data_IF_649775679089
#
_entry.id   IF_649775679089
#
_cell.length_a   1.000
_cell.length_b   1.000
_cell.length_c   1.000
_cell.angle_alpha   90.00
_cell.angle_beta   90.00
_cell.angle_gamma   90.00
#
_symmetry.space_group_name_H-M   'P 1'
#
loop_
_entity.id
_entity.type
_entity.pdbx_description
1 polymer ?
#
# COMPACT_ATOMS: atom_id res chain seq x y z
N UNK A 1 -19.64 73.41 -7.27
CA UNK A 1 -19.48 74.03 -6.28
C UNK A 1 -19.72 73.08 -5.12
N UNK A 2 -18.54 72.24 -4.30
CA UNK A 2 -18.32 72.45 -3.11
C UNK A 2 -19.44 72.00 -2.60
N UNK A 3 -18.95 71.15 -1.29
CA UNK A 3 -18.06 70.27 -0.51
C UNK A 3 -17.97 69.17 0.31
N UNK A 4 -17.23 68.27 0.36
CA UNK A 4 -16.14 67.91 0.91
C UNK A 4 -16.47 67.65 2.50
N UNK A 5 -15.71 66.23 2.95
CA UNK A 5 -15.58 66.04 4.24
C UNK A 5 -14.35 64.54 4.25
N UNK A 6 -14.26 64.95 4.80
CA UNK A 6 -12.44 63.70 5.25
C UNK A 6 -12.78 62.66 6.20
N UNK A 7 -12.59 61.33 5.90
CA UNK A 7 -11.41 60.75 6.04
C UNK A 7 -11.08 60.42 7.65
N UNK A 8 -10.63 58.94 7.77
CA UNK A 8 -9.88 58.48 8.98
C UNK A 8 -9.87 57.01 8.84
N UNK A 9 -8.43 57.22 8.07
CA UNK A 9 -7.97 55.98 8.15
C UNK A 9 -7.02 55.42 9.56
N UNK A 10 -7.28 54.32 9.85
CA UNK A 10 -6.94 53.33 11.01
C UNK A 10 -5.35 52.79 9.95
N UNK A 11 -4.36 53.25 11.09
CA UNK A 11 -2.87 52.78 11.09
C UNK A 11 -3.00 51.32 11.20
N UNK A 12 -1.49 50.66 11.14
CA UNK A 12 -1.30 49.48 11.23
C UNK A 12 0.08 49.52 12.33
N UNK A 13 -0.35 48.48 13.15
CA UNK A 13 0.66 48.28 14.50
C UNK A 13 2.14 47.57 13.99
N UNK A 14 3.26 48.09 14.16
CA UNK A 14 4.59 47.75 13.92
C UNK A 14 4.82 46.98 15.08
N UNK A 15 5.43 45.60 14.60
CA UNK A 15 6.71 45.27 15.43
C UNK A 15 7.80 44.64 14.86
N UNK A 16 8.29 45.54 15.26
CA UNK A 16 10.11 44.85 15.38
C UNK A 16 11.06 44.08 16.41
N UNK A 17 11.68 43.12 15.89
CA UNK A 17 12.51 42.58 17.15
C UNK A 17 13.65 41.91 16.27
N UNK A 18 14.46 42.81 16.07
CA UNK A 18 16.04 42.64 16.15
C UNK A 18 16.56 41.39 16.68
N UNK A 19 17.18 40.04 16.15
CA UNK A 19 18.25 39.49 17.08
C UNK A 19 19.45 39.36 15.49
N UNK A 20 20.38 40.26 15.46
CA UNK A 20 21.38 39.81 15.69
C UNK A 20 22.43 38.89 14.88
N UNK A 21 23.26 39.47 13.70
CA UNK A 21 24.29 38.98 13.11
C UNK A 21 25.05 38.12 14.50
N UNK A 22 26.14 37.02 13.99
CA UNK A 22 27.35 36.85 14.62
C UNK A 22 28.28 36.14 13.63
N UNK A 23 28.46 36.75 12.58
CA UNK A 23 30.08 35.89 12.11
C UNK A 23 31.06 35.26 12.98
N UNK A 24 31.23 34.19 13.12
CA UNK A 24 32.37 33.21 13.43
C UNK A 24 33.10 32.10 12.14
N UNK A 25 33.87 32.64 11.47
CA UNK A 25 34.66 31.59 10.72
C UNK A 25 35.54 30.64 11.67
N UNK A 26 35.27 29.58 11.21
CA UNK A 26 36.79 28.36 11.03
C UNK A 26 36.01 27.21 10.59
N UNK A 27 37.21 26.04 10.20
CA UNK A 27 36.61 25.22 8.84
C UNK A 27 36.66 23.90 9.33
N UNK A 28 36.38 23.13 8.60
CA UNK A 28 36.66 21.49 7.89
C UNK A 28 37.02 20.81 9.40
N UNK A 29 36.23 19.72 9.60
CA UNK A 29 36.78 17.78 9.48
C UNK A 29 35.50 17.53 9.11
N UNK A 30 35.85 16.41 7.70
CA UNK A 30 35.18 14.87 8.04
C UNK A 30 35.44 14.40 9.39
N UNK A 31 34.87 13.39 9.84
CA UNK A 31 34.63 12.54 10.03
C UNK A 31 33.78 11.01 9.78
N UNK A 32 34.68 9.91 9.69
CA UNK A 32 34.86 9.04 9.81
C UNK A 32 34.12 8.20 10.94
N UNK A 33 32.93 7.01 11.15
CA UNK A 33 32.60 6.57 12.21
C UNK A 33 33.68 5.13 12.57
N UNK A 34 34.80 5.67 13.64
CA UNK A 34 35.34 3.40 14.05
C UNK A 34 35.66 4.30 15.51
N UNK A 35 35.31 3.86 16.10
CA UNK A 35 35.86 3.82 18.04
C UNK A 35 34.70 4.60 19.02
N UNK A 36 33.48 4.01 19.69
CA UNK A 36 33.69 3.83 21.11
C UNK A 36 33.19 2.71 21.76
N UNK A 37 33.49 1.78 21.79
CA UNK A 37 32.84 0.42 22.53
C UNK A 37 33.46 0.44 23.30
N UNK A 38 33.07 0.70 25.03
CA UNK A 38 33.62 0.37 26.44
C UNK A 38 32.84 0.59 27.37
N UNK A 39 31.92 0.43 27.98
CA UNK A 39 31.64 0.34 29.52
C UNK A 39 30.92 -0.76 29.81
N UNK A 40 30.49 -2.22 29.85
CA UNK A 40 29.72 -2.93 31.27
C UNK A 40 30.28 -3.95 31.12
N UNK A 41 31.37 -4.69 32.00
CA UNK A 41 31.66 -5.86 32.32
C UNK A 41 31.12 -6.68 33.37
N UNK A 42 30.48 -7.52 33.67
CA UNK A 42 30.99 -8.63 34.36
C UNK A 42 30.57 -10.17 34.04
N UNK A 43 31.55 -10.68 33.84
CA UNK A 43 31.49 -12.56 34.25
C UNK A 43 31.51 -12.94 36.02
N UNK A 44 31.13 -14.00 36.30
CA UNK A 44 32.30 -15.16 36.73
C UNK A 44 33.09 -16.24 35.88
N UNK A 45 33.72 -16.57 36.56
CA UNK A 45 34.39 -17.63 35.74
C UNK A 45 34.57 -18.86 36.62
N UNK A 46 34.38 -20.14 36.22
CA UNK A 46 34.73 -21.61 37.01
C UNK A 46 35.19 -22.31 35.42
N UNK A 47 35.80 -23.02 35.43
CA UNK A 47 37.13 -23.54 35.26
C UNK A 47 37.85 -25.31 35.77
N UNK A 48 38.14 -25.51 34.82
CA UNK A 48 38.94 -26.46 34.48
C UNK A 48 39.65 -26.66 33.12
N UNK A 49 40.97 -26.81 33.25
CA UNK A 49 41.43 -27.73 31.69
C UNK A 49 42.13 -29.03 32.26
N UNK A 50 41.96 -30.37 31.47
CA UNK A 50 42.79 -30.89 31.52
C UNK A 50 43.40 -31.25 30.04
N UNK A 51 44.59 -31.85 29.84
CA UNK A 51 45.54 -32.27 28.70
C UNK A 51 45.81 -33.94 28.16
N UNK A 52 45.89 -33.85 26.88
CA UNK A 52 46.56 -35.44 26.09
C UNK A 52 46.04 -36.62 27.05
N UNK A 53 46.12 -37.72 26.06
CA UNK A 53 46.62 -38.17 25.06
C UNK A 53 46.12 -39.97 24.76
N UNK A 54 46.37 -40.42 23.70
CA UNK A 54 45.31 -41.36 22.64
C UNK A 54 45.45 -42.56 22.65
N UNK A 55 44.37 -43.58 21.95
CA UNK A 55 44.36 -44.89 21.23
C UNK A 55 43.18 -45.16 22.37
N UNK A 56 42.42 -46.16 22.07
CA UNK A 56 42.07 -47.31 20.35
C UNK A 56 40.02 -47.69 20.11
N UNK A 57 39.95 -48.21 19.18
CA UNK A 57 38.81 -48.35 19.24
C UNK A 57 37.13 -48.61 19.45
N UNK A 58 36.54 -49.01 17.82
CA UNK A 58 35.49 -49.78 18.17
C UNK A 58 33.99 -49.14 18.72
N UNK A 59 33.35 -48.55 17.69
CA UNK A 59 31.79 -48.58 18.08
C UNK A 59 31.56 -48.44 16.27
N UNK A 60 31.03 -48.41 15.19
CA UNK A 60 30.00 -47.96 14.46
C UNK A 60 29.30 -47.96 14.62
N UNK A 61 28.28 -46.55 15.10
CA UNK A 61 26.84 -46.35 14.61
C UNK A 61 26.77 -45.61 13.66
N UNK A 62 25.99 -46.10 12.58
CA UNK A 62 26.04 -45.86 10.98
C UNK A 62 24.22 -45.02 11.48
N UNK A 63 24.39 -44.04 11.93
CA UNK A 63 23.22 -42.79 11.48
C UNK A 63 23.02 -42.27 9.65
N UNK A 64 22.41 -44.03 9.22
CA UNK A 64 21.25 -43.55 8.02
C UNK A 64 20.50 -42.70 8.22
N UNK A 65 20.69 -41.43 7.36
CA UNK A 65 19.75 -40.36 7.62
C UNK A 65 19.12 -40.66 5.86
N UNK A 66 17.75 -40.96 5.66
CA UNK A 66 17.59 -41.23 4.85
C UNK A 66 17.27 -40.04 4.30
N UNK A 67 18.16 -39.98 2.70
CA UNK A 67 17.72 -39.21 1.40
C UNK A 67 16.36 -39.39 1.06
N UNK A 68 15.55 -38.06 1.56
CA UNK A 68 14.48 -38.01 1.17
C UNK A 68 14.20 -37.02 0.17
N UNK A 69 14.32 -37.02 -1.33
CA UNK A 69 13.82 -35.68 -2.22
C UNK A 69 14.21 -34.86 -1.94
N UNK A 70 15.62 -34.77 -2.80
CA UNK A 70 15.95 -33.42 -3.64
C UNK A 70 15.40 -33.41 -4.75
N UNK A 71 14.32 -32.43 -4.60
CA UNK A 71 13.64 -32.07 -5.98
C UNK A 71 14.67 -31.33 -6.82
N UNK A 72 15.29 -31.35 -7.85
CA UNK A 72 15.78 -30.40 -8.92
C UNK A 72 14.81 -30.09 -9.75
N UNK A 73 14.90 -28.52 -9.55
CA UNK A 73 14.70 -28.03 -10.28
C UNK A 73 15.10 -27.71 -11.54
N UNK A 74 14.97 -28.35 -12.34
CA UNK A 74 15.34 -28.21 -13.79
C UNK A 74 15.13 -26.97 -14.66
N UNK A 75 15.78 -26.14 -13.93
CA UNK A 75 15.27 -24.61 -15.40
C UNK A 75 15.94 -25.29 -16.56
N UNK A 76 14.72 -24.79 -17.19
CA UNK A 76 14.42 -24.75 -18.67
C UNK A 76 14.78 -23.36 -19.03
N UNK A 77 16.34 -23.12 -19.63
CA UNK A 77 16.77 -21.77 -19.68
C UNK A 77 16.57 -21.72 -21.74
N UNK A 78 15.22 -22.79 -22.30
CA UNK A 78 15.22 -22.87 -23.63
C UNK A 78 13.28 -22.03 -24.10
N UNK A 79 12.85 -21.11 -22.92
CA UNK A 79 11.92 -20.22 -23.55
C UNK A 79 11.83 -18.86 -22.99
N UNK A 80 12.04 -17.86 -23.98
CA UNK A 80 12.46 -16.75 -24.15
C UNK A 80 11.56 -16.23 -23.13
N UNK A 81 12.87 -15.61 -21.42
CA UNK A 81 12.82 -14.85 -20.75
C UNK A 81 11.53 -14.26 -20.38
N UNK A 82 10.06 -14.49 -20.18
CA UNK A 82 9.23 -13.31 -19.76
C UNK A 82 10.03 -12.77 -18.34
N UNK A 83 9.73 -11.58 -18.65
CA UNK A 83 10.78 -10.59 -17.70
C UNK A 83 10.85 -11.01 -15.84
N UNK A 84 11.59 -11.88 -15.66
CA UNK A 84 11.24 -12.86 -14.46
C UNK A 84 10.64 -11.80 -13.06
N UNK A 85 9.78 -11.75 -12.27
CA UNK A 85 9.55 -11.24 -11.32
C UNK A 85 10.51 -11.46 -10.61
N UNK A 86 10.85 -9.72 -9.56
CA UNK A 86 11.95 -10.19 -8.33
C UNK A 86 10.99 -10.78 -7.17
N UNK A 87 9.72 -10.28 -6.98
CA UNK A 87 8.95 -11.23 -5.90
C UNK A 87 7.59 -11.38 -6.71
N UNK A 88 7.20 -12.84 -6.02
CA UNK A 88 5.77 -13.19 -6.32
C UNK A 88 5.26 -14.65 -5.88
N UNK A 89 4.25 -14.54 -5.98
CA UNK A 89 3.25 -15.60 -4.91
C UNK A 89 3.41 -17.21 -5.88
N UNK A 90 4.41 -17.94 -5.17
CA UNK A 90 4.60 -19.80 -5.46
C UNK A 90 3.88 -20.56 -4.50
N UNK A 91 2.46 -21.13 -5.12
CA UNK A 91 2.00 -22.16 -3.68
C UNK A 91 1.77 -20.72 -2.64
N UNK A 92 1.13 -20.19 -2.82
CA UNK A 92 0.63 -19.24 -1.84
C UNK A 92 1.00 -18.46 -0.72
N UNK A 93 3.05 -18.53 -1.17
CA UNK A 93 4.43 -17.97 -0.28
C UNK A 93 4.88 -16.61 -1.51
N UNK A 94 5.11 -15.78 -0.62
CA UNK A 94 5.85 -14.50 -1.05
C UNK A 94 7.23 -14.87 -1.23
N UNK A 95 7.86 -15.39 -2.29
CA UNK A 95 8.65 -15.63 -2.84
C UNK A 95 9.87 -14.43 -3.39
N UNK A 96 11.17 -14.48 -3.48
CA UNK A 96 11.96 -13.59 -4.28
C UNK A 96 13.25 -14.01 -4.70
N UNK A 97 13.82 -13.46 -5.62
CA UNK A 97 14.60 -13.55 -6.29
C UNK A 97 15.56 -12.80 -6.64
N UNK A 98 16.68 -12.78 -5.85
CA UNK A 98 17.54 -11.84 -5.77
C UNK A 98 19.39 -12.52 -6.26
N UNK A 99 20.33 -11.08 -6.52
CA UNK A 99 21.65 -11.66 -6.93
C UNK A 99 22.16 -10.90 -5.68
N UNK A 100 23.62 -11.31 -5.88
CA UNK A 100 24.86 -10.51 -5.40
C UNK A 100 24.25 -8.98 -5.43
N UNK A 101 25.10 -8.18 -4.40
CA UNK A 101 24.69 -6.64 -4.86
C UNK A 101 25.40 -6.12 -5.90
N UNK A 102 25.39 -5.12 -6.68
CA UNK A 102 26.16 -4.35 -7.52
C UNK A 102 26.74 -3.18 -7.17
N UNK A 103 27.76 -2.22 -7.34
CA UNK A 103 28.55 -1.30 -7.30
C UNK A 103 27.84 -0.02 -7.85
N UNK A 104 27.74 1.18 -7.85
CA UNK A 104 27.06 2.43 -8.52
C UNK A 104 27.45 2.06 -10.07
N UNK A 105 28.57 1.40 -10.47
CA UNK A 105 28.69 1.22 -11.87
C UNK A 105 28.20 0.24 -12.79
N UNK A 106 27.42 -0.60 -12.10
CA UNK A 106 26.40 -1.87 -11.91
C UNK A 106 27.64 -3.27 -12.15
N UNK A 107 28.74 -2.92 -11.43
CA UNK A 107 29.17 -4.33 -11.51
C UNK A 107 28.81 -5.44 -10.04
N UNK A 108 28.48 -6.37 -10.83
CA UNK A 108 27.85 -7.21 -9.77
C UNK A 108 29.36 -7.82 -8.31
N UNK A 109 28.51 -7.64 -6.80
CA UNK A 109 30.00 -7.71 -6.13
C UNK A 109 30.24 -9.23 -5.77
N UNK A 110 31.55 -9.32 -5.15
CA UNK A 110 31.86 -10.56 -5.17
C UNK A 110 31.23 -10.99 -3.59
N UNK A 111 31.40 -12.05 -3.33
CA UNK A 111 30.35 -12.17 -2.08
C UNK A 111 31.38 -11.92 -0.71
N UNK A 112 32.81 -11.88 -0.54
CA UNK A 112 33.08 -10.87 0.14
C UNK A 112 32.75 -9.67 0.49
N UNK A 113 32.32 -9.13 -0.92
CA UNK A 113 31.87 -7.54 -0.52
C UNK A 113 30.62 -7.41 -0.25
N UNK A 114 29.76 -8.50 -0.57
CA UNK A 114 28.18 -8.89 -0.30
C UNK A 114 27.88 -9.08 0.78
N UNK A 115 28.69 -10.04 1.74
CA UNK A 115 28.57 -10.30 3.21
C UNK A 115 28.63 -9.54 3.48
N UNK A 116 27.87 -8.82 4.45
CA UNK A 116 28.35 -7.53 5.76
C UNK A 116 28.39 -8.15 7.06
N UNK A 117 28.13 -9.20 7.13
CA UNK A 117 28.44 -10.42 8.15
C UNK A 117 27.51 -11.86 8.16
N UNK A 118 27.65 -12.29 9.64
CA UNK A 118 26.79 -14.11 9.23
C UNK A 118 25.37 -13.87 8.78
N UNK A 119 24.94 -13.18 9.25
CA UNK A 119 23.48 -12.69 8.95
C UNK A 119 22.86 -11.75 7.94
N UNK A 120 23.51 -10.90 7.52
CA UNK A 120 23.41 -9.71 6.40
C UNK A 120 24.30 -9.79 5.09
N UNK A 121 23.44 -9.95 4.13
CA UNK A 121 24.00 -9.62 2.83
C UNK A 121 23.44 -8.65 1.78
N UNK A 122 24.16 -7.94 0.97
CA UNK A 122 23.69 -6.73 0.37
C UNK A 122 23.26 -7.27 -1.02
N UNK A 123 22.14 -7.35 -1.78
CA UNK A 123 21.57 -8.16 -2.95
C UNK A 123 20.55 -7.07 -3.46
N UNK A 124 20.76 -7.72 -4.73
CA UNK A 124 19.95 -6.61 -6.21
C UNK A 124 18.75 -7.56 -6.33
N UNK A 125 17.09 -7.08 -6.53
CA UNK A 125 16.53 -7.78 -7.19
C UNK A 125 16.89 -8.39 -8.70
N UNK A 126 16.39 -9.43 -8.95
CA UNK A 126 16.70 -10.27 -10.17
C UNK A 126 15.07 -10.18 -10.90
N UNK A 127 15.02 -9.23 -11.71
CA UNK A 127 13.56 -9.04 -11.94
C UNK A 127 12.97 -7.59 -12.13
N UNK A 128 11.42 -7.75 -12.23
CA UNK A 128 10.40 -6.22 -12.38
C UNK A 128 9.65 -6.55 -10.53
N UNK A 129 9.28 -5.70 -9.98
CA UNK A 129 8.61 -5.67 -8.86
C UNK A 129 7.38 -5.38 -9.77
N UNK A 130 6.40 -5.99 -9.05
CA UNK A 130 4.99 -5.08 -8.73
C UNK A 130 4.48 -4.33 -7.85
N UNK A 131 3.82 -3.42 -8.51
CA UNK A 131 3.51 -2.17 -7.45
C UNK A 131 2.18 -2.22 -7.24
N UNK A 132 1.64 -1.70 -6.09
CA UNK A 132 0.32 -1.22 -5.71
C UNK A 132 0.00 -0.97 -5.18
N UNK A 133 -0.68 0.67 -5.24
CA UNK A 133 -0.15 1.85 -4.30
C UNK A 133 -1.73 1.66 -3.64
N UNK A 134 -1.39 2.07 -2.17
CA UNK A 134 -1.90 2.13 -1.03
C UNK A 134 -2.96 3.48 -1.08
N UNK A 135 -3.85 3.07 -0.18
CA UNK A 135 -4.90 3.87 -0.07
C UNK A 135 -6.24 4.46 -1.07
N UNK A 136 -5.81 3.90 -2.55
CA UNK A 136 -6.64 3.70 -3.54
C UNK A 136 -7.26 2.15 -4.05
N UNK A 137 -8.54 2.32 -4.39
CA UNK A 137 -9.06 1.31 -5.70
C UNK A 137 -9.77 1.90 -7.21
N UNK A 138 -8.88 1.67 -7.96
CA UNK A 138 -9.31 1.91 -9.33
C UNK A 138 -10.19 1.11 -10.00
N UNK A 139 -11.15 0.93 -10.91
CA UNK A 139 -11.98 -0.12 -11.64
C UNK A 139 -11.11 -0.55 -12.83
N UNK A 140 -11.66 -2.15 -12.01
CA UNK A 140 -10.39 -3.09 -13.03
C UNK A 140 -10.73 -3.32 -14.62
N UNK A 141 -9.61 -3.48 -15.23
CA UNK A 141 -9.06 -3.34 -16.62
C UNK A 141 -9.47 -5.27 -16.63
N UNK A 142 -9.27 -5.68 -15.75
CA UNK A 142 -9.33 -7.47 -15.77
C UNK A 142 -9.37 -8.00 -15.06
N UNK A 143 -10.44 -9.07 -15.21
CA UNK A 143 -10.36 -9.33 -13.80
C UNK A 143 -10.94 -11.29 -14.07
N UNK A 144 -10.58 -12.45 -13.16
CA UNK A 144 -11.52 -13.40 -13.44
C UNK A 144 -12.69 -14.01 -13.31
N UNK A 145 -13.39 -14.21 -14.55
CA UNK A 145 -15.11 -14.89 -14.24
C UNK A 145 -15.16 -16.03 -13.33
N UNK A 146 -16.43 -15.91 -12.86
CA UNK A 146 -16.83 -16.84 -12.19
C UNK A 146 -16.13 -18.20 -12.70
N UNK A 147 -15.46 -19.47 -11.53
CA UNK A 147 -15.18 -20.47 -12.34
C UNK A 147 -13.73 -20.39 -13.55
N UNK A 148 -13.80 -19.43 -13.70
CA UNK A 148 -12.85 -19.05 -14.82
C UNK A 148 -10.96 -18.74 -14.08
N UNK A 149 -10.25 -19.34 -14.43
CA UNK A 149 -8.60 -18.83 -13.83
C UNK A 149 -7.90 -17.82 -14.52
N UNK A 150 -8.34 -18.26 -15.94
CA UNK A 150 -7.71 -16.54 -16.68
C UNK A 150 -8.17 -15.37 -16.49
N UNK A 151 -7.33 -14.48 -16.40
CA UNK A 151 -8.11 -12.90 -16.49
C UNK A 151 -8.77 -12.96 -18.13
N UNK A 152 -9.67 -12.11 -17.54
CA UNK A 152 -10.39 -12.10 -19.12
C UNK A 152 -10.51 -10.27 -18.90
N UNK A 153 -10.78 -9.43 -20.03
CA UNK A 153 -11.18 -8.30 -19.74
C UNK A 153 -12.22 -7.61 -19.37
N UNK A 154 -12.61 -6.81 -18.76
CA UNK A 154 -13.99 -6.13 -18.36
C UNK A 154 -14.40 -6.21 -19.42
N UNK A 155 -13.61 -5.57 -20.49
CA UNK A 155 -14.65 -5.43 -22.19
C UNK A 155 -15.25 -6.75 -22.61
N UNK A 156 -14.80 -7.88 -22.33
CA UNK A 156 -15.41 -9.09 -23.14
C UNK A 156 -16.69 -9.29 -22.84
N UNK A 157 -17.63 -9.81 -23.68
CA UNK A 157 -18.89 -9.85 -23.69
C UNK A 157 -19.75 -10.80 -22.04
N UNK A 158 -18.43 -11.93 -22.32
CA UNK A 158 -18.80 -12.57 -21.08
C UNK A 158 -18.70 -12.08 -19.24
N UNK A 159 -18.38 -10.66 -19.11
CA UNK A 159 -18.58 -9.74 -18.22
C UNK A 159 -19.92 -8.79 -18.00
N UNK A 160 -20.18 -8.73 -19.42
CA UNK A 160 -21.68 -7.88 -19.82
C UNK A 160 -23.10 -9.15 -19.50
N UNK A 161 -22.74 -10.28 -19.82
CA UNK A 161 -23.61 -11.15 -19.60
C UNK A 161 -23.68 -11.14 -17.76
N UNK A 162 -22.31 -11.73 -17.43
CA UNK A 162 -22.66 -11.76 -15.94
C UNK A 162 -22.88 -10.80 -14.80
N UNK A 163 -22.68 -9.75 -15.70
CA UNK A 163 -22.93 -8.64 -14.07
C UNK A 163 -24.31 -7.89 -14.86
N UNK A 164 -25.25 -8.31 -15.68
CA UNK A 164 -26.50 -8.38 -16.02
C UNK A 164 -27.06 -8.51 -15.07
N UNK A 165 -27.10 -10.31 -14.68
CA UNK A 165 -27.50 -10.73 -13.37
C UNK A 165 -26.56 -11.04 -12.66
N UNK A 166 -25.83 -11.22 -11.76
CA UNK A 166 -24.45 -11.86 -11.25
C UNK A 166 -25.63 -12.74 -9.96
N UNK A 167 -26.96 -12.69 -9.93
CA UNK A 167 -27.27 -13.31 -9.00
C UNK A 167 -27.77 -14.90 -9.57
N UNK A 168 -27.55 -14.76 -11.11
CA UNK A 168 -28.15 -16.13 -11.64
C UNK A 168 -27.62 -17.32 -11.02
N UNK A 169 -28.41 -18.41 -11.02
CA UNK A 169 -28.30 -19.94 -10.26
C UNK A 169 -26.90 -20.07 -11.17
N UNK A 170 -26.64 -20.12 -12.81
CA UNK A 170 -26.03 -19.99 -13.33
C UNK A 170 -24.21 -19.81 -12.98
N UNK A 171 -24.44 -18.79 -11.87
CA UNK A 171 -22.87 -18.73 -11.34
C UNK A 171 -22.57 -19.24 -10.30
N UNK A 172 -23.60 -20.02 -9.63
CA UNK A 172 -23.72 -21.02 -7.99
C UNK A 172 -23.87 -20.34 -7.51
N UNK A 173 -24.32 -21.07 -6.08
CA UNK A 173 -25.04 -20.04 -4.91
C UNK A 173 -23.54 -18.84 -4.06
N UNK A 174 -24.50 -18.35 -3.53
CA UNK A 174 -23.98 -17.10 -2.94
C UNK A 174 -24.53 -16.41 -2.17
N UNK A 175 -24.35 -16.57 -0.84
CA UNK A 175 -25.12 -16.48 0.26
C UNK A 175 -24.83 -14.88 1.01
N UNK A 176 -25.47 -13.81 0.65
CA UNK A 176 -25.58 -12.44 0.76
C UNK A 176 -26.49 -12.21 2.08
N UNK A 177 -25.93 -11.32 3.19
CA UNK A 177 -27.43 -10.48 4.04
C UNK A 177 -27.94 -9.84 2.78
N UNK A 178 -29.58 -9.89 2.90
CA UNK A 178 -30.10 -9.15 2.08
C UNK A 178 -30.18 -8.20 1.90
N UNK A 179 -29.60 -7.12 3.18
CA UNK A 179 -29.59 -5.68 2.47
C UNK A 179 -28.25 -5.48 1.46
N UNK A 180 -27.50 -6.75 1.59
CA UNK A 180 -26.02 -6.40 0.74
C UNK A 180 -26.80 -6.85 -0.53
N UNK A 181 -27.44 -8.19 -0.89
CA UNK A 181 -27.48 -8.20 -2.30
C UNK A 181 -28.90 -6.96 -2.85
N UNK A 182 -29.83 -6.36 -1.90
CA UNK A 182 -30.52 -5.28 -2.43
C UNK A 182 -29.69 -4.20 -3.09
N UNK A 183 -28.79 -3.80 -2.23
CA UNK A 183 -27.95 -2.64 -2.44
C UNK A 183 -26.75 -2.77 -3.66
N UNK A 184 -26.47 -4.43 -4.00
CA UNK A 184 -25.98 -4.85 -4.89
C UNK A 184 -26.92 -4.68 -6.52
N UNK A 185 -28.03 -5.38 -5.87
CA UNK A 185 -28.73 -5.61 -7.01
C UNK A 185 -29.29 -3.92 -7.93
N UNK A 186 -29.30 -3.01 -7.24
CA UNK A 186 -29.51 -1.48 -7.68
C UNK A 186 -28.34 -0.97 -8.77
N UNK A 187 -27.34 -1.72 -8.61
CA UNK A 187 -25.50 -0.95 -9.30
C UNK A 187 -25.91 -1.48 -10.61
N UNK A 188 -26.04 -3.24 -10.09
CA UNK A 188 -25.67 -4.26 -11.49
C UNK A 188 -26.63 -4.23 -12.89
N UNK A 189 -26.83 -4.82 -13.48
CA UNK A 189 -27.28 -4.79 -14.85
C UNK A 189 -26.85 -4.14 -16.40
N UNK A 190 -27.78 -4.62 -17.24
CA UNK A 190 -27.18 -3.84 -19.08
C UNK A 190 -26.42 -2.70 -18.43
N UNK A 191 -24.85 -2.90 -19.21
CA UNK A 191 -23.82 -1.37 -19.25
C UNK A 191 -23.35 -1.74 -18.16
N UNK A 192 -23.30 -2.30 -17.15
CA UNK A 192 -22.51 -2.26 -16.16
C UNK A 192 -20.90 -2.97 -16.40
N UNK A 193 -20.51 -3.49 -16.96
CA UNK A 193 -19.28 -4.03 -17.58
C UNK A 193 -18.69 -2.58 -18.37
N UNK A 194 -19.15 -2.21 -18.91
CA UNK A 194 -19.07 -1.25 -20.12
C UNK A 194 -18.80 0.34 -19.49
N UNK A 195 -19.27 0.48 -18.26
CA UNK A 195 -19.05 1.55 -17.59
C UNK A 195 -18.03 1.55 -16.68
N UNK A 196 -17.40 0.34 -16.09
CA UNK A 196 -16.72 -0.55 -15.33
C UNK A 196 -15.46 -0.69 -15.90
N UNK A 197 -15.49 -0.61 -17.35
CA UNK A 197 -14.21 -0.98 -18.32
C UNK A 197 -13.95 0.64 -18.70
N UNK A 198 -14.90 1.11 -18.81
CA UNK A 198 -14.54 2.85 -19.41
C UNK A 198 -13.86 3.84 -17.78
N UNK A 199 -14.22 3.32 -17.11
CA UNK A 199 -13.67 4.64 -16.19
C UNK A 199 -12.24 3.70 -15.39
N UNK A 200 -11.72 2.25 -15.73
CA UNK A 200 -10.72 1.69 -15.71
C UNK A 200 -9.90 2.30 -16.97
N UNK A 201 -10.20 2.25 -17.61
CA UNK A 201 -9.11 3.33 -18.85
C UNK A 201 -9.30 4.02 -19.03
N UNK A 202 -10.17 5.18 -18.17
CA UNK A 202 -10.15 6.39 -17.63
C UNK A 202 -8.44 6.80 -16.72
N UNK A 203 -9.14 5.77 -15.30
CA UNK A 203 -8.14 5.53 -14.60
C UNK A 203 -6.10 5.49 -15.01
N UNK A 204 -6.54 4.31 -15.68
CA UNK A 204 -5.15 3.80 -16.48
C UNK A 204 -4.33 5.48 -17.28
N UNK A 205 -5.19 6.21 -18.67
CA UNK A 205 -4.71 7.26 -18.89
C UNK A 205 -4.24 7.88 -18.31
N UNK A 206 -5.02 8.15 -17.39
CA UNK A 206 -4.67 9.90 -16.52
C UNK A 206 -3.42 9.17 -15.73
N UNK A 207 -3.10 8.05 -14.89
CA UNK A 207 -1.82 7.65 -14.24
C UNK A 207 -0.66 7.63 -15.32
N UNK A 208 -1.28 7.03 -16.64
CA UNK A 208 0.00 7.30 -17.87
C UNK A 208 0.62 8.90 -18.13
N UNK A 209 -0.86 9.70 -18.36
CA UNK A 209 -0.03 11.20 -18.32
C UNK A 209 0.27 11.80 -17.21
N UNK A 210 -0.16 11.52 -15.97
CA UNK A 210 0.80 11.66 -15.26
C UNK A 210 2.45 11.73 -14.66
N UNK A 211 2.18 10.52 -15.06
CA UNK A 211 3.77 10.08 -15.17
C UNK A 211 4.84 10.68 -16.17
N UNK A 212 3.85 10.43 -17.22
CA UNK A 212 4.84 10.97 -18.39
C UNK A 212 4.84 12.72 -18.98
N UNK A 213 3.81 13.17 -17.55
CA UNK A 213 4.02 14.79 -17.35
C UNK A 213 5.22 14.61 -16.26
N UNK A 214 5.62 14.04 -15.07
CA UNK A 214 6.54 13.89 -14.72
C UNK A 214 7.76 13.70 -15.06
N UNK A 215 8.06 13.12 -15.59
CA UNK A 215 9.10 12.52 -16.63
C UNK A 215 9.16 13.95 -17.37
N UNK A 216 8.54 14.51 -18.45
CA UNK A 216 8.67 16.03 -19.02
C UNK A 216 9.08 16.93 -18.05
N UNK A 217 8.90 17.09 -16.86
CA UNK A 217 8.92 17.57 -15.98
C UNK A 217 10.26 18.07 -15.40
N UNK A 218 10.87 17.02 -15.05
CA UNK A 218 12.04 16.87 -14.72
C UNK A 218 13.29 16.30 -15.84
N UNK A 219 12.69 16.78 -17.19
CA UNK A 219 13.59 17.23 -18.31
C UNK A 219 14.36 15.01 -18.53
N UNK A 220 13.69 14.06 -17.64
CA UNK A 220 14.60 13.22 -17.75
C UNK A 220 13.99 12.40 -19.21
N UNK A 221 14.56 10.74 -19.69
CA UNK A 221 14.27 10.08 -20.79
C UNK A 221 13.73 9.20 -19.36
N UNK A 222 12.64 8.13 -20.15
CA UNK A 222 12.20 6.84 -19.45
C UNK A 222 13.37 6.06 -18.87
N UNK A 223 14.79 5.98 -19.43
CA UNK A 223 15.58 5.34 -18.85
C UNK A 223 16.27 5.66 -17.75
N UNK A 224 15.95 6.70 -17.34
CA UNK A 224 16.74 7.45 -16.47
C UNK A 224 15.35 8.33 -15.10
N UNK A 225 14.11 8.41 -15.47
CA UNK A 225 13.78 8.09 -14.48
C UNK A 225 12.90 7.45 -13.49
N UNK A 226 12.71 7.82 -12.33
CA UNK A 226 13.03 6.88 -11.02
C UNK A 226 11.82 7.37 -10.39
N UNK A 227 11.23 6.15 -9.60
CA UNK A 227 9.98 6.42 -8.78
C UNK A 227 10.52 6.48 -7.45
N UNK A 228 10.13 7.30 -6.49
CA UNK A 228 10.13 7.50 -5.04
C UNK A 228 9.07 6.64 -4.11
N UNK A 229 9.46 5.30 -3.88
CA UNK A 229 8.17 4.51 -3.05
C UNK A 229 8.08 4.81 -1.64
N UNK A 230 7.15 5.64 -0.76
CA UNK A 230 7.17 5.04 0.66
C UNK A 230 6.18 3.74 1.29
N UNK A 231 6.50 3.24 1.64
CA UNK A 231 6.03 2.16 2.57
C UNK A 231 5.18 2.52 3.40
N UNK A 232 4.33 1.39 4.17
CA UNK A 232 3.58 1.63 5.44
C UNK A 232 3.67 0.48 6.14
N UNK A 233 3.01 0.14 7.00
CA UNK A 233 3.43 -1.07 7.99
C UNK A 233 3.77 -2.54 7.19
N UNK A 234 3.00 -2.51 6.34
CA UNK A 234 3.08 -3.49 5.17
C UNK A 234 3.57 -3.09 3.96
N UNK A 235 4.86 -3.77 3.52
CA UNK A 235 5.59 -3.81 2.64
C UNK A 235 5.41 -3.99 1.39
N UNK A 236 4.79 -5.84 1.56
CA UNK A 236 4.91 -6.89 0.51
C UNK A 236 3.11 -7.31 0.67
N UNK A 237 2.40 -7.67 -0.26
CA UNK A 237 1.14 -8.34 -0.29
C UNK A 237 1.15 -10.03 -0.70
N UNK A 238 0.22 -10.61 -0.57
CA UNK A 238 0.09 -11.66 -0.52
C UNK A 238 0.57 -12.12 -1.75
N UNK A 239 0.53 -11.37 -3.08
CA UNK A 239 0.81 -11.64 -4.41
C UNK A 239 2.62 -11.03 -4.92
N UNK A 240 2.84 -10.69 -3.90
CA UNK A 240 4.65 -10.13 -4.06
C UNK A 240 4.47 -9.12 -4.80
N UNK A 241 3.63 -8.15 -4.33
CA UNK A 241 3.61 -6.66 -4.84
C UNK A 241 4.19 -5.64 -4.02
N UNK A 242 4.96 -4.39 -4.12
CA UNK A 242 5.24 -3.48 -3.05
C UNK A 242 3.90 -2.97 -3.23
N UNK A 243 3.87 -2.47 -1.66
CA UNK A 243 2.66 -1.57 -1.14
C UNK A 243 3.12 -0.46 -1.07
N UNK A 244 3.14 0.61 -1.49
CA UNK A 244 3.58 1.95 -1.38
C UNK A 244 2.74 3.17 -1.78
N UNK A 245 2.67 4.70 -1.24
CA UNK A 245 2.65 5.84 -1.50
C UNK A 245 3.98 5.97 -2.89
N UNK A 246 3.91 6.35 -3.76
CA UNK A 246 4.31 6.52 -4.89
C UNK A 246 4.38 8.10 -5.58
N UNK A 247 5.74 8.15 -5.61
CA UNK A 247 5.78 9.61 -6.30
C UNK A 247 7.55 9.92 -7.57
N UNK A 248 7.39 10.95 -8.07
CA UNK A 248 8.61 11.00 -8.71
C UNK A 248 9.83 11.23 -8.01
N UNK A 249 10.91 10.74 -8.51
CA UNK A 249 11.96 10.74 -7.40
C UNK A 249 12.82 11.78 -7.48
N UNK A 250 12.91 12.78 -6.72
CA UNK A 250 13.38 14.27 -6.49
C UNK A 250 14.52 14.43 -5.24
N UNK A 251 15.33 15.20 -5.93
CA UNK A 251 16.58 15.15 -4.38
C UNK A 251 15.59 16.98 -3.58
N UNK A 252 15.15 17.39 -4.05
CA UNK A 252 14.18 18.62 -3.16
C UNK A 252 13.33 18.29 -2.52
N UNK A 253 12.59 18.67 -1.48
CA UNK A 253 10.78 18.45 -1.24
C UNK A 253 10.59 19.57 -1.60
N UNK A 254 11.40 20.61 -1.96
CA UNK A 254 10.14 22.01 -2.54
C UNK A 254 9.63 21.85 -3.84
N UNK A 255 8.67 22.07 -4.02
CA UNK A 255 7.91 21.88 -5.01
C UNK A 255 7.38 20.16 -5.66
N UNK A 256 7.89 19.31 -4.32
CA UNK A 256 7.19 18.02 -4.74
C UNK A 256 6.10 17.95 -4.62
N UNK A 257 5.32 17.19 -6.14
CA UNK A 257 3.52 17.17 -6.26
C UNK A 257 3.50 16.45 -5.12
N UNK A 258 1.83 16.41 -5.13
CA UNK A 258 1.08 15.38 -4.74
C UNK A 258 1.73 13.41 -5.26
N UNK A 259 1.62 12.73 -4.21
CA UNK A 259 1.63 11.17 -4.71
C UNK A 259 0.31 11.05 -5.43
N UNK A 260 1.26 9.89 -6.35
CA UNK A 260 0.05 9.25 -7.32
C UNK A 260 -0.76 8.59 -7.03
N UNK A 261 -1.01 8.41 -5.41
CA UNK A 261 -2.12 7.71 -5.44
C UNK A 261 -3.19 9.16 -4.97
N UNK A 262 -2.52 10.18 -4.63
CA UNK A 262 -3.64 11.34 -4.11
C UNK A 262 -3.34 12.05 -5.04
N UNK A 263 -3.14 11.57 -6.16
CA UNK A 263 -3.68 12.71 -7.38
C UNK A 263 -4.63 12.48 -7.77
N UNK A 264 -4.57 10.66 -7.86
CA UNK A 264 -5.76 9.81 -8.57
C UNK A 264 -6.86 9.68 -7.81
N UNK A 265 -7.35 10.20 -6.51
CA UNK A 265 -7.92 10.36 -5.82
C UNK A 265 -9.14 11.94 -5.91
N UNK A 266 -7.32 13.22 -6.25
CA UNK A 266 -8.23 14.13 -6.12
C UNK A 266 -8.78 14.45 -7.51
N UNK A 267 -8.42 13.54 -8.77
CA UNK A 267 -9.26 13.65 -10.17
C UNK A 267 -10.24 12.45 -10.10
N UNK A 268 -10.67 12.20 -9.11
CA UNK A 268 -11.94 11.23 -8.70
C UNK A 268 -11.47 10.09 -10.04
N UNK A 269 -10.45 9.83 -10.02
CA UNK A 269 -9.72 8.68 -10.93
C UNK A 269 -9.91 7.18 -10.36
N UNK A 270 -10.07 7.15 -8.91
CA UNK A 270 -9.94 6.05 -8.32
C UNK A 270 -10.98 6.40 -6.94
N UNK A 271 -11.29 5.08 -6.10
CA UNK A 271 -12.17 5.71 -4.87
C UNK A 271 -11.14 4.89 -3.51
N UNK A 272 -11.60 6.27 -2.67
CA UNK A 272 -10.79 5.84 -1.18
C UNK A 272 -10.92 4.46 -0.94
N UNK A 273 -9.64 3.77 -0.63
CA UNK A 273 -9.59 2.29 -0.13
C UNK A 273 -8.73 2.68 1.27
N UNK A 274 -8.56 3.00 2.19
CA UNK A 274 -8.20 2.93 3.57
C UNK A 274 -7.95 1.74 4.13
N UNK A 275 -7.02 1.08 4.43
CA UNK A 275 -7.07 0.05 5.28
C UNK A 275 -5.97 -0.39 6.11
N UNK A 276 -6.77 -0.21 7.26
CA UNK A 276 -5.65 -0.05 8.43
C UNK A 276 -5.18 -1.39 8.83
N UNK A 277 -3.66 -1.44 9.05
CA UNK A 277 -3.06 -0.36 9.29
C UNK A 277 -2.38 0.34 8.54
N UNK A 278 -1.64 0.68 7.19
CA UNK A 278 -1.43 1.24 5.68
C UNK A 278 -2.18 2.59 5.53
N UNK A 279 -2.41 3.20 6.70
CA UNK A 279 -3.53 4.89 6.32
C UNK A 279 -2.29 5.97 6.39
N UNK A 280 -1.28 5.51 6.68
CA UNK A 280 -0.51 7.00 7.11
C UNK A 280 1.15 6.38 6.67
N UNK A 281 1.96 5.96 5.96
CA UNK A 281 3.37 5.51 5.78
C UNK A 281 4.18 6.71 6.31
N UNK A 282 3.92 8.27 6.91
CA UNK A 282 4.57 8.83 7.66
C UNK A 282 4.92 8.92 9.08
N UNK A 283 4.21 7.90 9.33
CA UNK A 283 3.75 7.89 10.90
C UNK A 283 4.36 6.55 11.33
N UNK A 284 5.87 6.63 12.34
CA UNK A 284 6.09 5.73 12.65
C UNK A 284 5.47 4.99 14.06
N UNK A 285 4.72 3.92 13.83
CA UNK A 285 4.08 3.42 15.17
C UNK A 285 4.90 2.43 15.98
N UNK A 286 4.92 2.94 17.55
CA UNK A 286 5.60 1.98 18.17
C UNK A 286 5.50 0.46 17.88
N UNK A 287 4.07 -0.31 17.82
CA UNK A 287 3.74 -1.33 17.57
C UNK A 287 2.47 -1.27 16.84
N UNK A 288 2.34 -2.76 15.96
CA UNK A 288 0.52 -2.59 15.94
C UNK A 288 -0.54 -2.45 16.59
N UNK A 289 -0.23 -2.72 18.12
CA UNK A 289 -1.17 -2.52 19.17
C UNK A 289 -1.29 -0.98 19.14
N UNK A 290 -0.49 -0.44 19.63
CA UNK A 290 -0.39 1.51 20.29
C UNK A 290 -1.22 2.17 18.57
N UNK A 291 -1.21 1.17 17.05
CA UNK A 291 -2.04 1.40 16.14
C UNK A 291 -3.33 1.75 15.95
N UNK A 292 -3.87 0.93 16.73
CA UNK A 292 -5.15 0.79 16.96
C UNK A 292 -6.09 2.44 17.30
N UNK A 293 -6.92 2.15 16.63
CA UNK A 293 -7.78 3.57 16.92
C UNK A 293 -8.78 3.54 18.32
N UNK A 294 -8.37 4.16 19.29
CA UNK A 294 -9.16 4.38 20.25
C UNK A 294 -10.75 4.54 20.20
N UNK A 295 -11.90 3.46 20.72
CA UNK A 295 -13.21 3.82 20.72
C UNK A 295 -13.58 5.11 20.38
N UNK A 296 -14.37 5.89 20.05
CA UNK A 296 -15.41 7.06 19.68
C UNK A 296 -13.82 8.46 19.01
N UNK A 297 -12.76 7.63 18.93
CA UNK A 297 -11.75 8.65 18.17
C UNK A 297 -11.85 8.66 16.91
N UNK A 298 -11.94 7.49 16.57
CA UNK A 298 -12.45 7.98 15.08
C UNK A 298 -11.93 9.08 13.92
N UNK A 299 -13.53 9.93 14.35
CA UNK A 299 -13.43 11.06 13.95
C UNK A 299 -12.44 12.64 14.14
N UNK A 300 -12.13 12.16 15.17
CA UNK A 300 -10.72 13.02 15.48
C UNK A 300 -9.63 12.85 14.94
N UNK A 301 -9.76 11.44 14.90
CA UNK A 301 -8.26 10.98 14.36
C UNK A 301 -8.33 11.46 13.00
N UNK A 302 -9.41 11.39 11.99
CA UNK A 302 -9.65 11.82 10.90
C UNK A 302 -9.77 13.63 10.27
N UNK A 303 -9.92 14.29 11.13
CA UNK A 303 -9.59 15.48 11.55
C UNK A 303 -7.75 16.36 11.57
N UNK A 304 -7.52 15.19 12.74
CA UNK A 304 -6.32 15.63 12.88
C UNK A 304 -4.78 15.10 12.37
N UNK A 305 -4.98 14.11 12.04
CA UNK A 305 -4.51 13.57 10.73
C UNK A 305 -4.23 14.54 9.60
N UNK A 306 -3.12 14.80 9.60
CA UNK A 306 -3.11 16.01 8.38
C UNK A 306 -3.25 15.16 7.22
N UNK A 307 -2.67 13.54 7.14
CA UNK A 307 -2.67 13.12 5.47
C UNK A 307 -3.59 12.53 5.36
N UNK A 308 -4.45 12.05 6.38
CA UNK A 308 -5.68 11.05 6.73
C UNK A 308 -6.78 12.34 5.74
N UNK A 309 -7.00 13.85 6.67
CA UNK A 309 -7.39 14.65 6.15
C UNK A 309 -7.65 15.44 4.90
N UNK A 310 -6.27 15.34 4.55
CA UNK A 310 -6.17 15.92 3.53
C UNK A 310 -6.81 15.16 2.48
N UNK A 311 -6.13 13.95 2.29
CA UNK A 311 -6.92 13.13 1.18
C UNK A 311 -8.45 12.92 1.03
N UNK A 312 -9.22 12.55 2.49
CA UNK A 312 -10.60 12.83 2.77
C UNK A 312 -11.36 13.83 2.11
N UNK A 313 -10.79 15.31 1.95
CA UNK A 313 -10.93 16.12 1.36
C UNK A 313 -10.87 16.74 0.26
N UNK A 314 -9.77 15.96 -0.28
CA UNK A 314 -10.02 15.65 -1.95
C UNK A 314 -10.86 15.07 -2.48
N UNK A 315 -11.04 13.84 -1.96
CA UNK A 315 -12.38 12.80 -2.02
C UNK A 315 -13.42 13.75 -2.10
N UNK A 316 -13.82 14.21 -0.97
CA UNK A 316 -15.15 14.63 -0.92
C UNK A 316 -14.96 15.95 -1.83
N UNK A 317 -14.09 16.80 -2.29
CA UNK A 317 -14.07 17.82 -3.74
C UNK A 317 -14.59 17.18 -4.53
N UNK A 318 -13.69 15.92 -5.10
CA UNK A 318 -14.03 15.47 -6.39
C UNK A 318 -15.37 14.99 -6.86
N UNK A 319 -15.89 14.38 -5.26
CA UNK A 319 -17.37 13.81 -5.39
C UNK A 319 -18.33 14.70 -5.55
N UNK A 320 -17.66 15.86 -5.05
CA UNK A 320 -19.08 17.11 -5.02
C UNK A 320 -18.97 18.28 -6.16
N UNK A 321 -17.67 17.98 -6.92
CA UNK A 321 -17.24 18.56 -8.19
C UNK A 321 -18.10 17.00 -9.34
N UNK A 322 -18.48 15.94 -8.98
CA UNK A 322 -18.78 14.84 -9.50
C UNK A 322 -17.60 14.66 -11.07
N UNK A 323 -16.42 14.23 -10.80
CA UNK A 323 -15.52 14.19 -11.58
C UNK A 323 -15.40 12.70 -11.18
N UNK A 324 -14.63 12.12 -12.47
CA UNK A 324 -14.57 10.77 -12.62
C UNK A 324 -15.35 9.61 -12.80
N UNK A 325 -15.06 8.50 -11.24
CA UNK A 325 -15.92 7.74 -11.11
C UNK A 325 -17.10 8.41 -10.01
N UNK A 326 -17.32 9.55 -9.30
CA UNK A 326 -18.56 10.33 -8.77
C UNK A 326 -19.22 11.29 -10.10
N UNK A 327 -19.11 10.84 -11.14
CA UNK A 327 -20.32 11.64 -12.17
C UNK A 327 -21.39 11.51 -12.43
N UNK A 328 -22.62 12.51 -11.88
CA UNK A 328 -23.84 12.48 -11.53
C UNK A 328 -24.82 11.28 -12.57
N UNK A 329 -24.15 11.58 -14.29
CA UNK A 329 -24.71 10.56 -15.08
C UNK A 329 -23.77 9.05 -15.76
N UNK A 330 -23.04 9.51 -15.17
CA UNK A 330 -22.25 8.51 -15.72
C UNK A 330 -21.01 7.61 -14.67
N UNK A 331 -21.19 8.04 -13.40
CA UNK A 331 -20.26 7.56 -12.24
C UNK A 331 -20.08 6.26 -12.47
N UNK A 332 -18.95 5.33 -11.46
CA UNK A 332 -18.79 4.24 -11.70
C UNK A 332 -19.66 3.50 -10.98
N UNK A 333 -20.53 2.23 -11.24
CA UNK A 333 -21.97 1.76 -10.40
C UNK A 333 -21.73 1.02 -9.87
N UNK A 334 -20.09 0.16 -9.85
CA UNK A 334 -19.43 -0.58 -9.07
C UNK A 334 -18.56 -0.72 -8.34
N UNK A 335 -18.31 -0.87 -7.63
CA UNK A 335 -16.82 -0.68 -6.65
C UNK A 335 -15.86 -1.83 -6.89
N UNK A 336 -14.84 -1.54 -7.15
CA UNK A 336 -13.85 -2.49 -7.99
C UNK A 336 -13.50 -3.95 -7.04
N UNK A 337 -13.69 -3.43 -5.66
CA UNK A 337 -13.62 -4.46 -4.33
C UNK A 337 -14.66 -5.34 -4.54
N UNK A 338 -16.11 -4.35 -5.22
CA UNK A 338 -17.02 -5.42 -5.30
C UNK A 338 -17.26 -6.27 -6.43
N UNK A 339 -17.15 -5.78 -7.46
CA UNK A 339 -16.53 -6.51 -8.41
C UNK A 339 -15.68 -8.06 -8.53
N UNK A 340 -14.52 -7.61 -7.88
CA UNK A 340 -14.14 -9.20 -7.44
C UNK A 340 -14.66 -10.25 -6.58
N UNK A 341 -15.71 -9.34 -5.43
CA UNK A 341 -16.21 -10.53 -4.77
C UNK A 341 -16.90 -11.15 -5.55
N UNK A 342 -17.93 -10.43 -6.13
CA UNK A 342 -18.93 -11.01 -7.14
C UNK A 342 -18.37 -12.19 -8.31
N UNK A 343 -17.08 -12.14 -8.48
CA UNK A 343 -16.65 -13.11 -9.66
C UNK A 343 -16.39 -14.17 -8.78
N UNK A 344 -15.44 -13.57 -7.25
CA UNK A 344 -15.06 -14.83 -7.05
C UNK A 344 -16.00 -15.60 -6.22
N UNK A 345 -17.08 -15.66 -6.02
CA UNK A 345 -18.32 -15.90 -5.52
C UNK A 345 -18.13 -15.71 -3.70
N UNK A 346 -17.55 -14.56 -3.13
CA UNK A 346 -16.83 -14.62 -1.48
C UNK A 346 -17.74 -13.37 -1.06
N UNK A 347 -18.07 -13.15 -0.36
CA UNK A 347 -17.91 -12.35 1.08
C UNK A 347 -17.40 -11.16 1.08
N UNK A 348 -17.86 -10.05 1.63
CA UNK A 348 -16.29 -9.17 1.67
C UNK A 348 -16.32 -9.75 3.03
N UNK A 349 -15.23 -9.48 3.42
CA UNK A 349 -14.54 -9.74 4.71
C UNK A 349 -13.47 -8.59 5.70
N UNK A 350 -13.64 -7.42 5.22
CA UNK A 350 -13.27 -6.32 5.63
C UNK A 350 -14.39 -5.68 6.84
N UNK A 351 -14.14 -5.20 8.20
CA UNK A 351 -15.05 -4.80 8.82
C UNK A 351 -14.39 -3.43 8.41
N UNK A 352 -15.83 -2.02 9.16
CA UNK A 352 -15.53 -0.73 8.69
C UNK A 352 -15.51 -0.14 9.80
N UNK A 353 -14.90 0.85 9.78
CA UNK A 353 -14.75 1.91 10.85
C UNK A 353 -15.70 3.41 10.28
N UNK A 354 -16.68 4.18 10.33
CA UNK A 354 -16.78 5.26 9.93
C UNK A 354 -16.29 5.89 10.85
N UNK A 355 -15.45 6.69 9.51
CA UNK A 355 -14.15 7.89 10.08
C UNK A 355 -15.11 9.02 10.53
N UNK A 356 -16.35 9.24 10.55
CA UNK A 356 -17.11 10.36 10.60
C UNK A 356 -18.01 10.18 12.20
N UNK A 357 -17.92 9.50 12.44
CA UNK A 357 -18.90 8.87 13.76
C UNK A 357 -17.84 8.89 14.72
N UNK A 358 -18.44 9.08 16.05
CA UNK A 358 -17.58 9.27 17.86
C UNK A 358 -17.72 8.13 18.43
N UNK A 359 -18.60 6.80 17.46
CA UNK A 359 -18.92 5.77 18.49
C UNK A 359 -18.23 4.89 17.97
N UNK A 360 -18.42 3.57 18.65
CA UNK A 360 -17.12 2.62 18.88
C UNK A 360 -17.79 1.41 17.82
N UNK A 361 -18.57 1.21 17.25
CA UNK A 361 -19.05 0.08 16.16
C UNK A 361 -18.14 0.04 15.04
N UNK A 362 -18.09 -1.68 14.95
CA UNK A 362 -17.29 -2.01 13.88
C UNK A 362 -18.40 -2.80 12.86
N UNK A 363 -18.42 -1.82 11.73
CA UNK A 363 -19.74 -2.38 10.97
C UNK A 363 -19.03 -3.60 10.62
N UNK A 364 -19.96 -4.48 9.99
CA UNK A 364 -19.79 -5.27 9.92
C UNK A 364 -19.30 -5.74 8.37
N UNK A 365 -18.66 -6.65 7.69
CA UNK A 365 -18.17 -6.35 6.41
C UNK A 365 -19.31 -6.42 5.03
N UNK A 366 -20.37 -6.97 5.44
CA UNK A 366 -21.50 -6.83 4.47
C UNK A 366 -22.49 -5.52 4.73
N UNK A 367 -22.07 -4.37 5.48
CA UNK A 367 -22.74 -3.44 5.60
C UNK A 367 -21.88 -2.02 5.59
N UNK A 368 -21.07 -2.28 4.72
CA UNK A 368 -20.17 -1.00 4.66
C UNK A 368 -20.42 -0.42 3.48
N UNK A 369 -21.42 -0.17 3.13
CA UNK A 369 -22.56 0.38 2.39
C UNK A 369 -23.61 1.31 3.07
N UNK A 370 -23.61 1.08 4.16
CA UNK A 370 -23.79 1.73 5.68
C UNK A 370 -23.59 3.21 5.89
N UNK A 371 -22.25 3.11 5.28
CA UNK A 371 -21.40 4.25 5.58
C UNK A 371 -21.33 4.84 4.62
N UNK A 372 -22.39 5.85 3.72
CA UNK A 372 -22.63 7.03 2.60
C UNK A 372 -21.37 6.75 1.51
N UNK A 373 -20.22 7.87 2.41
CA UNK A 373 -19.41 8.25 1.99
C UNK A 373 -18.28 7.31 2.08
N UNK A 374 -17.53 7.27 0.57
CA UNK A 374 -16.39 6.22 0.60
C UNK A 374 -14.85 6.92 1.51
N UNK A 375 -15.03 7.69 1.64
CA UNK A 375 -14.26 8.84 1.95
C UNK A 375 -14.22 8.96 3.77
N UNK A 376 -15.46 8.20 4.36
CA UNK A 376 -15.57 7.82 5.59
C UNK A 376 -15.51 6.92 5.99
N UNK A 377 -15.02 5.52 4.76
CA UNK A 377 -14.78 3.74 5.28
C UNK A 377 -13.47 3.85 5.71
N UNK A 378 -13.20 3.50 6.70
CA UNK A 378 -12.00 2.87 7.06
C UNK A 378 -11.84 1.22 7.13
N UNK A 379 -11.31 0.39 6.41
CA UNK A 379 -11.32 -1.02 6.27
C UNK A 379 -10.61 -1.46 7.20
N UNK A 380 -10.96 -2.63 8.17
CA UNK A 380 -9.91 -3.39 8.94
C UNK A 380 -10.06 -4.83 8.74
N UNK A 381 -8.75 -5.78 8.10
CA UNK A 381 -9.06 -7.02 7.91
C UNK A 381 -9.47 -7.75 9.26
N UNK A 382 -9.97 -8.94 9.03
CA UNK A 382 -10.43 -9.89 9.91
C UNK A 382 -9.53 -10.39 10.77
N UNK A 383 -7.98 -10.30 10.15
CA UNK A 383 -6.88 -10.62 11.30
C UNK A 383 -6.52 -9.61 12.16
N UNK A 384 -7.05 -8.22 12.38
CA UNK A 384 -7.15 -7.55 13.11
C UNK A 384 -8.12 -6.47 13.57
N UNK A 385 -9.83 -7.43 14.00
CA UNK A 385 -10.75 -6.95 14.31
C UNK A 385 -10.45 -7.42 15.88
N UNK A 386 -9.58 -8.45 16.34
CA UNK A 386 -10.08 -8.90 17.71
C UNK A 386 -8.95 -8.09 18.14
N UNK A 387 -8.04 -7.05 17.82
CA UNK A 387 -7.19 -6.16 18.43
C UNK A 387 -8.23 -4.57 18.70
N UNK A 388 -9.22 -4.57 17.85
CA UNK A 388 -9.76 -3.54 17.97
C UNK A 388 -10.62 -3.64 19.16
N UNK A 389 -11.27 -5.36 19.12
CA UNK A 389 -12.32 -5.94 19.69
C UNK A 389 -11.40 -5.70 21.73
N UNK A 390 -10.26 -5.71 21.71
CA UNK A 390 -9.44 -5.70 22.81
C UNK A 390 -9.32 -4.15 23.12
N UNK A 391 -9.25 -3.25 22.48
CA UNK A 391 -9.11 -1.73 22.48
C UNK A 391 -10.69 -1.05 23.10
N UNK A 392 -11.92 -2.25 22.94
CA UNK A 392 -13.07 -1.97 23.62
C UNK A 392 -13.56 -1.45 22.14
N UNK A 393 -13.84 -1.96 21.15
CA UNK A 393 -14.88 -1.45 19.60
C UNK A 393 -15.35 -2.69 20.28
N UNK A 394 -16.87 -2.53 19.60
CA UNK A 394 -17.94 -3.45 19.52
C UNK A 394 -18.35 -4.13 18.05
N UNK A 395 -18.25 -5.48 18.06
CA UNK A 395 -18.72 -5.88 16.69
C UNK A 395 -20.24 -5.58 15.87
N UNK A 396 -21.00 -5.61 15.28
CA UNK A 396 -22.40 -5.30 14.61
C UNK A 396 -22.12 -6.41 14.16
N UNK A 397 -23.25 -7.24 14.88
CA UNK A 397 -24.13 -8.56 14.37
C UNK A 397 -24.53 -8.52 13.20
N UNK A 398 -24.75 -9.87 12.61
CA UNK A 398 -25.80 -10.08 11.43
C UNK A 398 -27.06 -10.21 11.36
#
# INVERSE_FOLDING_TARGET
MMNGLAATAAKPFPFESTWSKRQASTPRRHFTLVDILAKSSCWPRAGRVLQYCPRQRGASHEVRMSQSSIVAYKFDNSKERVMAKAIESILDKVTGHFGLGASANGVVDTPHKAVHDGDTFSVRAVGNFGLRFLGIDTPEISFQLPGKKPFTSIENADWERFLSDPFAAEYGAMLLDPALAAHLAAKVGAGCATNHAKHAKNAQAFLEQEVTSDIAAQALANDSFRLFLRFATDVVDRYGRLLAYVNRDQQEAAGRPLTYNERMLQAGMALPYFIWPNINPFRQQSSLPDAVLEPGMAADVAQHESSLRGVRLSVAQARNDKLGVFAANDGLRLEPFELRYLAQRRRPNRWVIDLSSTGNLLHHPQRYFDIAKHEDRLYVSDDHVDMFVAAGWVKQGI
#
